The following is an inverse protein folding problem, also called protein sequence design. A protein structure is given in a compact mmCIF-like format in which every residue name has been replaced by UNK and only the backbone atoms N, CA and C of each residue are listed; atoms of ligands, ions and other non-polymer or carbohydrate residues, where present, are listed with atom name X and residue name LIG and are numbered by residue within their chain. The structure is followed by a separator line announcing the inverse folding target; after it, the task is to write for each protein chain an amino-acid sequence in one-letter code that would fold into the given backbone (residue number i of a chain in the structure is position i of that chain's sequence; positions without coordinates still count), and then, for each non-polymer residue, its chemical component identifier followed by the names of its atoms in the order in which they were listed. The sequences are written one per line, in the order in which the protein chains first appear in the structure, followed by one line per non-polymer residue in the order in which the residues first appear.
data_IF_140094628316
#
_entry.id   IF_140094628316
#
_cell.length_a   1.000
_cell.length_b   1.000
_cell.length_c   1.000
_cell.angle_alpha   90.00
_cell.angle_beta   90.00
_cell.angle_gamma   90.00
#
_symmetry.space_group_name_H-M   'P 1'
#
loop_
_entity.id
_entity.type
_entity.pdbx_description
1 polymer ?
#
# COMPACT_ATOMS: atom_id res chain seq x y z
N UNK A 1 -4.09 -83.04 -41.60
CA UNK A 1 -3.15 -83.77 -42.82
C UNK A 1 -2.64 -82.26 -43.48
N UNK A 2 -1.67 -82.33 -43.92
CA UNK A 2 -0.82 -81.11 -44.76
C UNK A 2 0.04 -79.77 -43.76
N UNK A 3 1.31 -80.15 -42.94
CA UNK A 3 2.58 -78.63 -42.74
C UNK A 3 2.01 -77.77 -43.54
N UNK A 4 2.31 -76.53 -42.79
CA UNK A 4 3.13 -75.54 -43.44
C UNK A 4 3.97 -74.69 -42.95
N UNK A 5 5.28 -74.49 -42.58
CA UNK A 5 6.32 -74.45 -41.68
C UNK A 5 6.47 -72.92 -41.50
N UNK A 6 6.87 -72.57 -40.44
CA UNK A 6 7.51 -70.93 -40.17
C UNK A 6 8.65 -70.95 -41.07
N UNK A 7 9.54 -69.41 -40.95
CA UNK A 7 10.37 -69.14 -40.40
C UNK A 7 11.15 -67.99 -41.23
N UNK A 8 11.58 -66.30 -40.71
CA UNK A 8 12.21 -65.27 -41.20
C UNK A 8 11.83 -64.11 -41.68
N UNK A 9 11.28 -63.21 -40.36
CA UNK A 9 11.52 -62.09 -40.43
C UNK A 9 12.93 -61.53 -40.80
N UNK A 10 13.20 -61.05 -41.37
CA UNK A 10 14.66 -60.56 -41.50
C UNK A 10 14.40 -59.00 -42.14
N UNK A 11 14.79 -57.95 -41.37
CA UNK A 11 15.50 -56.64 -41.92
C UNK A 11 15.39 -56.00 -42.73
N UNK A 12 14.66 -55.06 -43.21
CA UNK A 12 15.29 -53.70 -43.91
C UNK A 12 14.73 -52.47 -43.11
N UNK A 13 15.33 -52.16 -42.16
CA UNK A 13 15.77 -50.46 -41.62
C UNK A 13 16.96 -49.66 -42.88
N UNK A 14 16.06 -48.48 -43.17
CA UNK A 14 17.26 -47.74 -43.80
C UNK A 14 16.37 -46.53 -44.39
N UNK A 15 15.84 -45.29 -43.88
CA UNK A 15 15.27 -44.63 -44.12
C UNK A 15 15.12 -43.15 -43.83
N UNK A 16 16.58 -43.16 -43.35
CA UNK A 16 16.29 -41.50 -42.11
C UNK A 16 17.46 -40.59 -42.40
N UNK A 17 17.54 -40.57 -43.79
CA UNK A 17 18.12 -39.09 -43.75
C UNK A 17 17.86 -37.50 -43.30
N UNK A 18 18.35 -36.72 -42.51
CA UNK A 18 18.46 -35.92 -41.78
C UNK A 18 17.91 -34.32 -42.32
N UNK A 19 16.51 -34.18 -42.14
CA UNK A 19 15.90 -32.71 -42.05
C UNK A 19 16.82 -31.85 -41.22
N UNK A 20 18.15 -32.06 -41.17
CA UNK A 20 18.81 -30.75 -39.98
C UNK A 20 18.64 -29.30 -40.73
N UNK A 21 17.28 -28.77 -40.13
CA UNK A 21 17.06 -26.85 -41.09
C UNK A 21 18.62 -26.66 -40.50
N UNK A 22 19.14 -25.86 -41.53
CA UNK A 22 19.63 -24.12 -40.93
C UNK A 22 18.90 -23.75 -40.19
N UNK A 23 19.32 -23.57 -38.98
CA UNK A 23 18.71 -22.18 -38.09
C UNK A 23 19.94 -20.94 -38.38
N UNK A 24 19.12 -20.22 -38.44
CA UNK A 24 19.96 -19.32 -39.22
C UNK A 24 20.73 -18.52 -37.61
N UNK A 25 22.46 -18.61 -37.79
CA UNK A 25 22.88 -18.40 -36.61
C UNK A 25 22.22 -16.92 -36.07
N UNK A 26 21.82 -16.16 -36.70
CA UNK A 26 21.39 -14.77 -36.49
C UNK A 26 19.92 -14.53 -35.86
N UNK A 27 19.27 -15.77 -35.87
CA UNK A 27 17.50 -15.91 -35.33
C UNK A 27 17.90 -16.52 -34.32
N UNK A 28 19.08 -17.50 -34.19
CA UNK A 28 19.61 -18.01 -32.72
C UNK A 28 20.00 -16.66 -31.54
N UNK A 29 20.75 -15.80 -32.52
CA UNK A 29 21.46 -14.53 -31.83
C UNK A 29 20.05 -13.63 -30.87
N UNK A 30 19.38 -13.29 -32.04
CA UNK A 30 18.13 -12.78 -31.64
C UNK A 30 17.31 -13.37 -30.62
N UNK A 31 16.82 -14.77 -30.92
CA UNK A 31 16.30 -15.54 -30.25
C UNK A 31 16.63 -15.55 -28.70
N UNK A 32 18.30 -15.97 -28.41
CA UNK A 32 18.75 -16.11 -27.31
C UNK A 32 19.33 -14.79 -26.75
N UNK A 33 19.58 -13.51 -26.76
CA UNK A 33 18.94 -12.46 -26.09
C UNK A 33 17.82 -12.04 -26.15
N UNK A 34 16.76 -12.46 -26.98
CA UNK A 34 15.29 -12.05 -26.24
C UNK A 34 15.34 -13.28 -25.21
N UNK A 35 15.59 -14.03 -25.25
CA UNK A 35 15.45 -15.22 -23.93
C UNK A 35 16.53 -14.57 -22.67
N UNK A 36 17.33 -14.41 -23.34
CA UNK A 36 18.36 -13.64 -21.81
C UNK A 36 17.72 -12.26 -20.83
N UNK A 37 16.57 -11.73 -22.51
CA UNK A 37 16.21 -10.38 -22.00
C UNK A 37 15.01 -10.52 -21.14
N UNK A 38 14.22 -11.93 -21.48
CA UNK A 38 12.96 -12.33 -20.49
C UNK A 38 13.20 -12.86 -19.13
N UNK A 39 14.71 -13.66 -19.31
CA UNK A 39 15.08 -14.03 -17.82
C UNK A 39 15.32 -12.95 -17.02
N UNK A 40 16.17 -11.99 -17.67
CA UNK A 40 16.55 -10.74 -16.71
C UNK A 40 15.31 -10.38 -16.08
N UNK A 41 14.08 -9.86 -16.38
CA UNK A 41 12.85 -9.62 -16.53
C UNK A 41 12.19 -10.41 -15.62
N UNK A 42 11.96 -11.63 -15.84
CA UNK A 42 11.51 -12.81 -14.35
C UNK A 42 12.49 -12.38 -13.44
N UNK A 43 14.08 -12.54 -13.46
CA UNK A 43 14.75 -12.41 -12.31
C UNK A 43 14.72 -10.92 -11.59
N UNK A 44 14.18 -10.02 -12.21
CA UNK A 44 14.23 -8.47 -11.82
C UNK A 44 13.09 -8.48 -10.41
N UNK A 45 13.25 -8.60 -9.43
CA UNK A 45 12.41 -8.06 -8.42
C UNK A 45 12.01 -6.59 -7.88
N UNK A 46 11.58 -6.50 -9.08
CA UNK A 46 10.46 -4.66 -9.51
C UNK A 46 10.03 -4.50 -8.22
N UNK A 47 9.00 -4.84 -7.57
CA UNK A 47 8.72 -4.53 -5.80
C UNK A 47 9.67 -3.55 -5.57
N UNK A 48 11.16 -4.38 -5.01
CA UNK A 48 11.83 -4.67 -3.81
C UNK A 48 12.77 -3.12 -4.57
N UNK A 49 13.08 -2.68 -6.10
CA UNK A 49 13.53 -1.94 -6.58
C UNK A 49 12.75 -0.49 -6.39
N UNK A 50 11.37 -0.75 -6.65
CA UNK A 50 10.23 0.36 -6.56
C UNK A 50 10.20 0.97 -4.76
N UNK A 51 10.34 0.04 -3.66
CA UNK A 51 11.01 0.46 -2.67
C UNK A 51 12.31 0.96 -2.19
N UNK A 52 13.35 1.23 -2.68
CA UNK A 52 14.36 1.31 -3.00
C UNK A 52 14.31 2.89 -2.84
N UNK A 53 13.68 3.95 -3.78
CA UNK A 53 13.40 5.18 -4.41
C UNK A 53 12.54 5.56 -3.51
N UNK A 54 11.40 5.01 -2.82
CA UNK A 54 10.53 5.96 -1.95
C UNK A 54 11.30 7.08 -0.76
N UNK A 55 12.77 6.12 -0.21
CA UNK A 55 13.07 7.62 0.90
C UNK A 55 13.39 8.79 -0.20
N UNK A 56 13.86 8.44 -1.14
CA UNK A 56 14.20 9.69 -2.42
C UNK A 56 13.12 11.01 -2.59
N UNK A 57 11.75 10.40 -2.34
CA UNK A 57 11.01 11.25 -2.72
C UNK A 57 10.98 12.51 -1.49
N UNK A 58 11.94 12.40 -0.49
CA UNK A 58 11.74 13.23 1.28
C UNK A 58 13.07 14.02 0.04
N UNK A 59 13.80 13.73 -0.80
CA UNK A 59 15.49 13.72 -0.10
C UNK A 59 15.84 14.99 -1.46
N UNK A 60 15.24 15.35 -2.68
CA UNK A 60 15.16 16.44 -3.15
C UNK A 60 14.67 16.44 -5.31
N UNK A 61 15.02 15.36 -5.61
CA UNK A 61 14.01 14.24 -6.89
C UNK A 61 13.39 13.54 -6.62
N UNK A 62 11.90 14.42 -6.57
CA UNK A 62 10.64 13.61 -6.17
C UNK A 62 10.40 13.27 -7.72
N UNK A 63 10.83 13.75 -8.88
CA UNK A 63 10.51 13.55 -9.57
C UNK A 63 10.82 12.00 -10.71
N UNK A 64 12.27 12.31 -10.60
CA UNK A 64 13.02 10.86 -10.77
C UNK A 64 12.64 9.95 -10.70
N UNK A 65 12.41 9.90 -8.74
CA UNK A 65 11.90 9.19 -7.72
C UNK A 65 10.83 8.69 -8.21
N UNK A 66 9.99 9.41 -8.51
CA UNK A 66 8.30 8.90 -8.83
C UNK A 66 7.82 8.41 -10.32
N UNK A 67 9.19 9.05 -10.97
CA UNK A 67 9.31 8.26 -12.93
C UNK A 67 9.64 6.71 -12.78
N UNK A 68 10.30 6.16 -11.60
CA UNK A 68 11.31 4.93 -10.98
C UNK A 68 10.29 4.13 -10.90
N UNK A 69 9.56 4.75 -9.45
CA UNK A 69 8.64 4.00 -8.57
C UNK A 69 7.46 3.53 -9.21
N UNK A 70 7.00 4.34 -10.44
CA UNK A 70 5.66 4.06 -11.05
C UNK A 70 6.40 3.04 -12.45
N UNK A 71 7.28 3.40 -13.02
CA UNK A 71 7.94 2.40 -13.80
C UNK A 71 8.04 0.86 -13.49
N UNK A 72 8.97 0.97 -12.15
CA UNK A 72 9.07 -0.72 -11.36
C UNK A 72 7.74 -0.79 -11.23
N UNK A 73 7.17 -0.11 -10.55
CA UNK A 73 5.19 -0.78 -9.85
C UNK A 73 4.05 -1.80 -10.96
N UNK A 74 4.72 -0.51 -12.23
CA UNK A 74 3.60 -1.29 -13.63
C UNK A 74 4.65 -2.37 -14.47
N UNK A 75 5.88 -2.04 -14.12
CA UNK A 75 6.81 -3.62 -14.78
C UNK A 75 6.08 -4.63 -13.64
N UNK A 76 6.20 -4.87 -12.60
CA UNK A 76 5.83 -6.25 -11.74
C UNK A 76 4.52 -5.89 -12.14
N UNK A 77 3.31 -4.92 -12.53
CA UNK A 77 1.72 -5.67 -12.72
C UNK A 77 1.64 -6.31 -13.80
N UNK A 78 2.70 -5.61 -15.08
CA UNK A 78 2.55 -6.21 -15.75
C UNK A 78 3.50 -7.64 -16.11
N UNK A 79 4.26 -8.14 -15.35
CA UNK A 79 4.25 -9.36 -14.81
C UNK A 79 3.65 -10.65 -14.31
N UNK A 80 2.48 -9.97 -13.96
CA UNK A 80 1.36 -10.83 -12.98
C UNK A 80 0.88 -12.00 -13.26
N UNK A 81 0.89 -13.31 -13.66
CA UNK A 81 0.33 -13.41 -14.94
C UNK A 81 -0.76 -14.11 -14.33
N UNK A 82 -2.32 -13.94 -14.97
CA UNK A 82 -3.13 -13.80 -14.03
C UNK A 82 -3.71 -13.48 -12.89
N UNK A 83 -3.75 -11.80 -12.33
CA UNK A 83 -4.07 -11.18 -11.36
C UNK A 83 -5.14 -11.52 -11.24
N UNK A 84 -5.32 -12.37 -9.85
CA UNK A 84 -6.39 -12.52 -8.83
C UNK A 84 -7.60 -11.69 -9.04
N UNK A 85 -8.48 -12.44 -9.56
CA UNK A 85 -10.47 -11.91 -10.14
C UNK A 85 -9.94 -10.57 -10.10
N UNK A 86 -8.70 -9.44 -10.46
CA UNK A 86 -8.98 -8.19 -10.05
C UNK A 86 -10.11 -7.87 -11.09
N UNK A 87 -11.17 -6.67 -10.43
CA UNK A 87 -11.99 -6.36 -11.26
C UNK A 87 -12.51 -4.53 -10.34
N UNK A 88 -12.43 -3.59 -11.48
CA UNK A 88 -12.75 -2.18 -10.89
C UNK A 88 -13.70 -2.19 -10.26
N UNK A 89 -13.64 -1.43 -9.35
CA UNK A 89 -14.47 -1.58 -8.18
C UNK A 89 -15.97 -0.77 -8.27
N UNK A 90 -17.46 -1.39 -7.87
CA UNK A 90 -18.39 -1.07 -8.64
C UNK A 90 -18.75 0.31 -7.73
N UNK A 91 -18.34 0.68 -6.97
CA UNK A 91 -18.13 2.36 -6.07
C UNK A 91 -17.58 3.22 -7.60
N UNK A 92 -17.20 3.15 -8.27
CA UNK A 92 -16.73 3.60 -9.62
C UNK A 92 -17.57 4.17 -9.90
N UNK A 93 -18.76 3.72 -10.37
CA UNK A 93 -20.34 3.48 -11.00
C UNK A 93 -21.21 4.52 -10.18
N UNK A 94 -20.68 5.35 -8.74
CA UNK A 94 -21.41 6.25 -7.87
C UNK A 94 -20.77 8.00 -8.29
N UNK A 95 -19.63 7.62 -9.36
CA UNK A 95 -18.85 9.13 -9.29
C UNK A 95 -19.67 9.02 -10.37
N UNK A 96 -19.97 10.60 -10.56
CA UNK A 96 -20.71 11.74 -11.51
C UNK A 96 -19.78 11.26 -12.66
N UNK A 97 -20.59 11.75 -13.86
CA UNK A 97 -20.06 11.27 -15.42
C UNK A 97 -18.94 12.10 -15.26
N UNK A 98 -19.53 13.41 -14.96
CA UNK A 98 -18.05 14.18 -15.56
C UNK A 98 -16.55 14.05 -14.83
N UNK A 99 -16.58 13.43 -13.75
CA UNK A 99 -15.47 13.40 -13.21
C UNK A 99 -14.79 11.75 -13.35
N UNK A 100 -15.34 11.13 -13.80
CA UNK A 100 -15.27 9.33 -14.74
C UNK A 100 -14.03 10.00 -15.65
N UNK A 101 -14.09 11.27 -16.42
CA UNK A 101 -13.34 11.34 -17.57
C UNK A 101 -12.06 12.35 -16.83
N UNK A 102 -11.64 11.98 -15.57
CA UNK A 102 -10.47 12.69 -15.49
C UNK A 102 -9.61 11.42 -15.32
N UNK A 103 -8.36 11.55 -15.41
CA UNK A 103 -6.99 10.70 -15.76
C UNK A 103 -7.04 9.38 -14.52
N UNK A 104 -7.57 10.15 -12.96
CA UNK A 104 -7.37 9.54 -11.89
C UNK A 104 -8.39 8.37 -12.35
N UNK A 105 -9.58 8.76 -12.86
CA UNK A 105 -10.99 7.37 -12.38
C UNK A 105 -10.50 6.98 -13.67
N UNK A 106 -10.07 7.16 -14.75
CA UNK A 106 -10.08 6.05 -15.72
C UNK A 106 -8.65 5.07 -15.10
N UNK A 107 -7.36 5.51 -14.56
CA UNK A 107 -6.82 4.54 -14.08
C UNK A 107 -7.40 3.59 -13.16
N UNK A 108 -8.11 4.14 -11.97
CA UNK A 108 -8.53 2.98 -11.42
C UNK A 108 -9.50 2.04 -11.77
N UNK A 109 -10.14 2.37 -13.20
CA UNK A 109 -10.58 0.78 -14.03
C UNK A 109 -9.29 -0.24 -14.53
N UNK A 110 -7.94 0.31 -14.42
CA UNK A 110 -6.97 -0.55 -14.52
C UNK A 110 -6.40 -1.19 -13.77
N UNK A 111 -5.17 -2.06 -14.05
CA UNK A 111 -4.09 -2.41 -12.82
C UNK A 111 -3.14 -2.09 -13.37
N UNK A 112 -3.01 -0.22 -13.07
CA UNK A 112 -1.87 0.84 -13.48
C UNK A 112 -1.74 1.68 -11.71
N UNK A 113 -0.01 1.92 -11.56
CA UNK A 113 0.54 2.83 -10.89
C UNK A 113 0.45 4.12 -11.15
N UNK A 114 0.35 5.26 -10.53
CA UNK A 114 0.44 6.39 -11.17
C UNK A 114 1.12 6.91 -9.58
N UNK A 115 1.28 8.30 -9.79
CA UNK A 115 1.73 9.10 -8.62
C UNK A 115 0.68 9.23 -7.24
N UNK A 116 -0.47 8.89 -6.83
CA UNK A 116 -1.01 8.60 -5.84
C UNK A 116 -0.81 7.73 -5.10
N UNK A 117 -1.06 6.55 -5.51
CA UNK A 117 0.30 5.31 -5.40
C UNK A 117 1.43 4.96 -4.85
N UNK A 118 2.24 5.98 -5.40
CA UNK A 118 3.66 6.26 -5.09
C UNK A 118 3.42 7.00 -3.93
N UNK A 119 2.74 8.09 -3.62
CA UNK A 119 2.73 9.27 -2.30
C UNK A 119 1.80 8.04 -1.07
N UNK A 120 0.83 7.42 -1.29
CA UNK A 120 0.33 6.67 -0.42
C UNK A 120 1.28 5.19 -0.23
N UNK A 121 2.25 4.41 -0.86
CA UNK A 121 3.46 4.04 -0.41
C UNK A 121 4.41 4.51 0.24
N UNK A 122 4.89 5.68 0.26
CA UNK A 122 5.51 6.81 1.31
C UNK A 122 4.90 6.69 2.18
N UNK A 123 3.77 7.32 2.52
CA UNK A 123 3.00 7.65 3.35
C UNK A 123 3.19 6.01 4.39
N UNK A 124 2.59 5.39 3.64
CA UNK A 124 2.91 3.94 4.53
C UNK A 124 4.18 3.79 5.27
N UNK A 125 5.04 3.49 4.33
CA UNK A 125 6.51 3.77 4.76
C UNK A 125 7.32 4.31 5.93
N UNK A 126 6.75 5.73 5.82
CA UNK A 126 6.96 6.60 6.92
C UNK A 126 6.00 6.32 8.51
N UNK A 127 4.74 6.45 8.28
CA UNK A 127 4.19 5.55 9.10
C UNK A 127 4.46 4.45 10.06
N UNK A 128 4.95 3.54 9.27
CA UNK A 128 5.30 2.33 9.57
C UNK A 128 6.65 2.77 10.72
N UNK A 129 7.71 2.88 9.74
CA UNK A 129 9.09 3.53 10.76
C UNK A 129 8.98 4.03 11.76
N UNK A 130 8.09 5.76 11.85
CA UNK A 130 7.32 5.62 12.83
C UNK A 130 6.88 4.76 14.23
N UNK A 131 5.90 4.45 13.67
CA UNK A 131 5.52 3.45 14.64
C UNK A 131 6.19 2.62 15.39
N UNK A 132 6.69 1.81 14.30
CA UNK A 132 7.62 0.79 14.90
C UNK A 132 9.07 1.19 16.01
N UNK A 133 9.73 2.81 15.76
CA UNK A 133 10.62 3.38 16.42
C UNK A 133 9.71 3.67 17.91
N UNK A 134 8.25 3.87 17.60
CA UNK A 134 7.51 4.30 19.07
C UNK A 134 7.20 2.90 19.43
N UNK A 135 6.75 1.88 19.12
CA UNK A 135 6.66 0.43 19.69
C UNK A 135 7.86 0.21 20.73
N UNK A 136 9.17 0.19 19.94
CA UNK A 136 10.52 -0.19 20.34
C UNK A 136 10.80 0.32 21.94
N UNK A 137 10.15 1.70 22.01
CA UNK A 137 10.73 2.25 23.22
C UNK A 137 9.54 1.29 24.43
N UNK A 138 9.93 1.89 25.54
CA UNK A 138 9.32 1.53 26.59
C UNK A 138 8.12 2.76 27.05
N UNK A 139 6.53 1.90 27.27
CA UNK A 139 5.27 2.93 27.57
C UNK A 139 5.53 4.48 28.86
N UNK A 140 5.52 5.32 28.51
CA UNK A 140 6.12 6.43 29.22
C UNK A 140 5.13 7.51 29.88
N UNK A 141 3.96 7.15 29.68
CA UNK A 141 2.78 7.67 29.72
C UNK A 141 2.13 7.85 31.73
N UNK A 142 2.38 8.71 32.46
CA UNK A 142 2.23 8.64 33.64
C UNK A 142 0.79 8.57 33.93
N UNK A 143 0.12 9.19 33.27
CA UNK A 143 -1.22 8.86 33.58
C UNK A 143 -2.05 7.42 33.56
N UNK A 144 -1.40 6.66 32.76
CA UNK A 144 -2.38 5.53 32.42
C UNK A 144 -1.32 4.40 33.06
N UNK A 145 0.00 4.77 33.11
CA UNK A 145 0.83 3.24 33.56
C UNK A 145 0.29 2.87 34.40
N UNK A 146 -0.01 3.40 35.57
CA UNK A 146 -0.80 1.63 37.00
C UNK A 146 -1.75 1.45 36.33
N UNK A 147 -2.65 2.04 35.61
CA UNK A 147 -3.94 1.52 34.98
C UNK A 147 -3.74 0.25 33.86
N UNK A 148 -2.71 0.22 32.96
CA UNK A 148 -2.01 -0.72 32.03
C UNK A 148 -1.17 -1.67 32.75
N UNK A 149 -1.17 -1.32 33.91
CA UNK A 149 -0.20 -2.49 34.80
C UNK A 149 -1.24 -3.57 35.31
N UNK A 150 -2.56 -2.48 36.13
CA UNK A 150 -3.42 -3.40 36.90
C UNK A 150 -4.29 -4.20 35.74
N UNK A 151 -4.03 -3.99 34.64
CA UNK A 151 -4.95 -4.68 33.53
C UNK A 151 -3.61 -5.73 32.45
N UNK A 152 -2.85 -6.51 33.65
CA UNK A 152 -1.92 -7.40 32.87
C UNK A 152 -2.25 -8.97 33.19
N UNK A 153 -2.78 -8.35 34.54
CA UNK A 153 -3.44 -10.07 34.87
C UNK A 153 -4.61 -10.38 33.97
N UNK A 154 -5.67 -8.92 34.17
CA UNK A 154 -6.89 -9.18 33.06
C UNK A 154 -7.23 -9.65 31.38
N UNK A 155 -5.83 -9.43 31.07
CA UNK A 155 -6.10 -9.59 29.51
C UNK A 155 -5.24 -11.02 28.78
N UNK A 156 -5.73 -11.36 28.14
CA UNK A 156 -4.41 -12.80 27.36
C UNK A 156 -3.22 -11.66 26.67
N UNK A 157 -2.12 -12.07 26.66
CA UNK A 157 -0.73 -12.18 26.55
C UNK A 157 -1.00 -10.71 25.33
N UNK A 158 -1.27 -11.56 24.09
CA UNK A 158 -1.58 -10.74 22.77
C UNK A 158 -2.19 -9.60 22.55
N UNK A 159 -3.31 -9.76 23.51
CA UNK A 159 -4.60 -8.68 23.53
C UNK A 159 -3.83 -7.66 24.59
N UNK A 160 -2.96 -7.45 25.41
CA UNK A 160 -2.12 -7.04 26.51
C UNK A 160 -1.19 -6.03 25.45
N UNK A 161 -0.17 -6.81 24.63
CA UNK A 161 0.74 -6.06 24.03
C UNK A 161 0.02 -5.29 22.96
N UNK A 162 -1.35 -5.51 22.23
CA UNK A 162 -2.09 -4.79 21.21
C UNK A 162 -2.48 -3.86 22.01
N UNK A 163 -3.00 -4.05 23.32
CA UNK A 163 -3.17 -2.52 24.20
C UNK A 163 -2.04 -1.66 24.14
N UNK A 164 -0.99 -1.91 24.77
CA UNK A 164 0.00 -1.25 25.28
C UNK A 164 0.50 -0.57 24.02
N UNK A 165 0.77 -1.08 22.58
CA UNK A 165 1.42 -0.47 21.61
C UNK A 165 0.43 0.37 21.23
N UNK A 166 -1.27 -0.15 21.28
CA UNK A 166 -2.51 1.17 21.35
C UNK A 166 -2.03 2.28 21.68
N UNK A 167 -2.06 2.81 22.98
CA UNK A 167 -1.65 3.10 24.07
C UNK A 167 0.07 4.25 24.23
N UNK A 168 0.91 4.13 23.33
CA UNK A 168 2.20 4.30 22.84
C UNK A 168 1.73 4.97 21.74
N UNK A 169 1.45 4.61 20.67
CA UNK A 169 0.95 5.42 19.96
C UNK A 169 0.05 6.29 19.92
N UNK A 170 -0.81 6.29 20.53
CA UNK A 170 -1.89 6.88 20.93
C UNK A 170 -1.43 8.12 21.71
N UNK A 171 -0.26 7.99 22.84
CA UNK A 171 0.53 8.78 23.75
C UNK A 171 1.31 10.05 22.70
N UNK A 172 2.22 8.86 21.81
CA UNK A 172 3.12 10.07 20.74
C UNK A 172 2.11 10.81 19.90
N UNK A 173 1.18 10.16 19.57
CA UNK A 173 0.04 11.19 18.10
C UNK A 173 -0.24 12.19 19.01
N UNK A 174 -0.82 12.12 20.62
CA UNK A 174 -1.14 13.22 21.50
C UNK A 174 0.32 14.36 21.56
N UNK A 175 1.25 13.92 21.63
CA UNK A 175 2.40 14.82 22.26
C UNK A 175 3.44 15.45 21.39
N UNK A 176 3.23 14.78 20.24
CA UNK A 176 3.91 15.21 18.42
C UNK A 176 2.86 15.82 17.69
N UNK A 177 1.81 15.42 17.47
CA UNK A 177 0.90 16.34 16.46
C UNK A 177 0.28 17.67 17.48
N UNK A 178 0.17 18.63 17.13
CA UNK A 178 -0.07 20.17 17.71
C UNK A 178 -1.76 19.67 17.12
N UNK A 179 -2.97 20.20 18.04
CA UNK A 179 -4.01 20.31 17.09
C UNK A 179 -4.14 21.93 16.76
N UNK A 180 -4.70 21.88 15.88
CA UNK A 180 -5.17 23.07 14.94
C UNK A 180 -6.30 23.52 14.48
N UNK A 181 -7.20 24.66 13.86
CA UNK A 181 -8.18 24.45 13.71
C UNK A 181 -9.05 24.78 14.35
N UNK A 182 -10.42 25.86 14.01
CA UNK A 182 -11.75 26.37 14.92
C UNK A 182 -12.29 24.83 15.25
N UNK A 183 -12.92 24.38 16.21
CA UNK A 183 -13.66 22.90 16.49
C UNK A 183 -14.82 23.11 16.02
N UNK A 184 -15.52 24.72 15.75
CA UNK A 184 -16.33 24.80 15.18
C UNK A 184 -16.61 24.59 14.21
N UNK A 185 -15.54 25.13 13.45
CA UNK A 185 -15.54 23.99 11.75
C UNK A 185 -16.25 22.99 11.47
N UNK A 186 -15.79 22.10 12.82
CA UNK A 186 -15.99 20.68 12.30
C UNK A 186 -17.16 20.17 12.81
N UNK A 187 -17.66 20.68 13.91
CA UNK A 187 -19.21 20.43 14.27
C UNK A 187 -19.94 21.00 12.98
N UNK A 188 -19.89 21.90 12.38
CA UNK A 188 -20.79 22.86 11.54
C UNK A 188 -20.58 21.43 9.94
N UNK A 189 -19.62 20.69 10.16
CA UNK A 189 -20.17 19.26 9.60
C UNK A 189 -21.02 18.44 9.64
N UNK A 190 -21.53 18.67 10.90
CA UNK A 190 -22.75 17.34 11.06
C UNK A 190 -23.61 18.34 10.72
N UNK A 191 -24.02 19.39 11.05
CA UNK A 191 -25.33 19.80 10.53
C UNK A 191 -25.02 20.31 9.02
N UNK A 192 -24.06 20.28 8.12
CA UNK A 192 -23.78 21.08 6.86
C UNK A 192 -22.72 19.65 6.41
N UNK A 193 -22.44 18.41 5.75
CA UNK A 193 -21.52 17.79 5.23
C UNK A 193 -20.89 18.33 4.22
N UNK A 194 -21.69 19.20 3.37
CA UNK A 194 -21.22 19.75 2.51
C UNK A 194 -19.48 20.93 2.90
N UNK A 195 -18.22 20.19 2.74
CA UNK A 195 -16.82 20.41 2.59
C UNK A 195 -16.63 22.07 2.10
N UNK A 196 -16.26 23.45 2.51
CA UNK A 196 -15.98 24.19 1.89
C UNK A 196 -14.94 23.83 1.24
N UNK A 197 -15.10 24.67 -0.43
CA UNK A 197 -13.34 24.46 -1.13
C UNK A 197 -12.94 24.70 -0.49
N UNK A 198 -11.70 24.95 0.23
CA UNK A 198 -10.66 25.61 0.53
C UNK A 198 -9.71 25.00 0.81
N UNK A 199 -8.38 25.53 0.78
CA UNK A 199 -7.01 24.71 1.23
C UNK A 199 -6.75 24.82 2.67
N UNK A 200 -8.16 25.53 3.67
CA UNK A 200 -7.77 25.77 4.55
C UNK A 200 -9.03 24.57 5.27
N UNK A 201 -9.87 24.24 4.67
CA UNK A 201 -10.86 23.35 4.53
C UNK A 201 -10.68 22.21 6.10
N UNK A 202 -11.20 21.56 7.12
CA UNK A 202 -10.81 20.89 8.34
C UNK A 202 -10.88 19.48 7.29
N UNK A 203 -10.17 18.67 7.97
CA UNK A 203 -10.49 17.00 7.37
C UNK A 203 -9.44 16.80 6.61
N UNK A 204 -9.36 17.89 5.07
CA UNK A 204 -8.76 17.22 4.01
C UNK A 204 -7.60 17.99 3.73
N UNK A 205 -7.21 19.46 4.37
CA UNK A 205 -6.40 20.34 3.88
C UNK A 205 -4.74 20.07 4.03
N UNK A 206 -4.51 18.89 5.13
CA UNK A 206 -3.20 18.19 5.23
C UNK A 206 -3.69 16.67 4.75
N UNK A 207 -2.37 15.94 4.08
CA UNK A 207 -2.69 14.14 3.98
C UNK A 207 -1.40 13.94 5.31
N UNK A 208 -1.77 12.32 5.14
CA UNK A 208 -1.16 12.13 6.82
C UNK A 208 0.12 12.05 6.88
N UNK A 209 0.41 11.55 5.36
CA UNK A 209 2.22 12.28 5.58
C UNK A 209 2.60 13.59 5.99
N UNK A 210 2.03 14.69 5.50
CA UNK A 210 1.96 16.21 5.80
C UNK A 210 1.87 16.40 6.89
N UNK A 211 0.92 16.02 7.85
CA UNK A 211 0.56 15.99 9.41
C UNK A 211 1.49 15.18 10.35
N UNK A 212 1.96 14.10 9.75
CA UNK A 212 3.65 13.63 10.34
C UNK A 212 4.46 14.45 10.49
N UNK A 213 4.58 15.22 9.25
CA UNK A 213 5.72 16.30 9.00
C UNK A 213 5.74 17.25 9.65
N UNK A 214 4.68 17.83 9.80
CA UNK A 214 4.40 19.52 9.51
C UNK A 214 3.99 19.53 11.30
N UNK A 215 3.87 17.99 12.01
CA UNK A 215 3.39 18.15 13.70
C UNK A 215 1.84 18.89 14.34
N UNK A 216 1.34 18.96 13.17
CA UNK A 216 0.16 19.91 13.43
C UNK A 216 -0.61 19.32 12.32
N UNK A 217 -2.16 19.24 13.10
CA UNK A 217 -3.63 18.92 11.85
C UNK A 217 -4.85 19.32 12.91
N UNK A 218 -5.78 19.46 12.16
CA UNK A 218 -7.09 19.06 13.05
C UNK A 218 -7.38 17.65 13.69
N UNK A 219 -8.19 17.81 14.57
CA UNK A 219 -8.54 16.12 14.96
C UNK A 219 -8.94 14.98 14.10
N UNK A 220 -9.54 15.36 12.72
CA UNK A 220 -8.98 14.10 11.69
C UNK A 220 -7.79 14.35 11.82
N UNK A 221 -7.22 14.80 10.98
CA UNK A 221 -5.45 15.05 10.76
C UNK A 221 -5.01 14.05 11.66
N UNK A 222 -5.25 14.43 12.71
CA UNK A 222 -4.15 13.83 13.81
C UNK A 222 -4.75 12.25 14.26
N UNK A 223 -6.15 12.17 13.89
CA UNK A 223 -6.72 10.94 14.15
C UNK A 223 -6.65 10.10 12.89
N UNK A 224 -6.26 10.53 11.68
CA UNK A 224 -5.94 9.72 10.68
C UNK A 224 -4.32 9.25 10.63
N UNK A 225 -3.21 9.74 11.25
CA UNK A 225 -2.20 9.43 11.79
C UNK A 225 -2.09 8.35 12.32
N UNK A 226 -2.69 8.33 13.74
CA UNK A 226 -2.96 7.46 14.69
C UNK A 226 -3.43 6.54 14.31
N UNK A 227 -4.99 6.18 13.64
CA UNK A 227 -4.88 4.87 12.79
C UNK A 227 -4.16 4.45 12.04
N UNK A 228 -3.72 5.09 10.96
CA UNK A 228 -2.86 4.42 9.92
C UNK A 228 -1.08 4.12 11.03
N UNK A 229 -0.70 4.17 11.87
CA UNK A 229 0.12 3.63 12.89
C UNK A 229 -0.88 2.69 13.17
N UNK A 230 -1.57 2.51 13.78
CA UNK A 230 -1.82 1.15 14.22
C UNK A 230 -2.36 -0.06 12.98
N UNK A 231 -2.88 0.68 12.16
CA UNK A 231 -2.85 -0.78 11.29
C UNK A 231 -1.23 -0.51 10.47
N UNK A 232 -0.36 0.20 10.52
CA UNK A 232 0.88 -0.42 10.45
C UNK A 232 1.95 -1.73 11.40
N UNK A 233 1.16 -1.61 12.59
CA UNK A 233 1.20 -2.53 13.75
C UNK A 233 0.29 -3.44 13.88
N UNK A 234 -0.98 -3.79 12.71
CA UNK A 234 -1.59 -4.76 12.43
C UNK A 234 -2.77 -4.56 13.47
N UNK A 235 -3.12 -3.49 13.94
CA UNK A 235 -3.90 -3.28 14.83
C UNK A 235 -5.20 -2.39 14.07
N UNK A 236 -6.74 -3.21 14.02
CA UNK A 236 -7.74 -2.50 13.82
C UNK A 236 -7.94 -1.13 14.55
N UNK A 237 -8.17 -0.57 13.64
CA UNK A 237 -8.69 1.34 14.36
C UNK A 237 -9.55 1.68 13.76
N UNK A 238 -10.70 2.91 14.07
CA UNK A 238 -11.77 3.33 13.44
C UNK A 238 -11.80 4.68 14.21
N UNK A 239 -12.10 5.33 13.34
CA UNK A 239 -12.00 6.75 14.14
C UNK A 239 -13.94 7.30 14.10
N UNK A 240 -14.64 7.25 14.98
CA UNK A 240 -16.02 7.46 15.89
C UNK A 240 -15.73 8.93 15.68
N UNK A 241 -17.29 9.54 14.37
CA UNK A 241 -18.05 10.86 15.12
C UNK A 241 -19.08 10.65 16.09
N UNK A 242 -18.68 11.09 17.31
CA UNK A 242 -19.24 11.00 18.49
C UNK A 242 -20.45 12.37 18.51
N UNK A 243 -21.64 12.72 18.97
CA UNK A 243 -21.89 13.71 19.71
C UNK A 243 -21.33 14.32 20.62
N UNK A 244 -21.06 15.73 20.38
CA UNK A 244 -20.43 15.99 21.90
C UNK A 244 -20.93 15.77 23.01
N UNK A 245 -20.83 15.31 23.61
CA UNK A 245 -21.04 14.73 24.78
C UNK A 245 -20.97 15.77 25.99
N UNK A 246 -21.97 16.30 26.18
CA UNK A 246 -21.90 17.55 27.22
C UNK A 246 -21.83 19.07 26.29
N UNK A 247 -22.65 20.24 26.80
CA UNK A 247 -22.89 20.65 27.95
C UNK A 247 -22.12 20.91 29.30
N UNK A 248 -20.71 20.71 28.45
CA UNK A 248 -19.60 21.00 29.27
C UNK A 248 -19.19 22.44 28.39
N UNK A 249 -20.10 23.57 28.79
CA UNK A 249 -19.14 24.92 28.89
C UNK A 249 -17.87 25.17 28.99
N UNK A 250 -16.96 25.08 28.03
CA UNK A 250 -16.13 25.41 28.31
C UNK A 250 -15.53 26.33 29.44
N UNK A 251 -14.62 25.89 30.18
CA UNK A 251 -14.07 26.55 30.75
C UNK A 251 -12.90 27.54 30.09
N UNK A 252 -13.30 28.80 29.95
CA UNK A 252 -12.53 29.95 29.91
C UNK A 252 -11.56 30.26 31.29
#
# INVERSE_FOLDING_TARGET
MRLGVWKYLGFCAWLTVGLSGCVDPTQRAIESIQSESIEQKEKRDSLKDAFQYLPQLIRMDRTVAMQEINYQLNSWSSSVVSPPEWKASSLLESIPASLRTIDFAQRMTKLEFGEPECEYMMQCQMLKQVSSWVVDKPYRDRLFSNWLASRKGDLAATEWSRLETTLKLFDWTVCNIALEGDPKQVESLVVNPDMPPSDQAPIYRQLPWQTLMFARGDAWQRSRVFTQMCFAQGIDAVVLAVPSITGATENA
#
